data_IF_760402459239
#
_entry.id   IF_760402459239
#
_cell.length_a   1.000
_cell.length_b   1.000
_cell.length_c   1.000
_cell.angle_alpha   90.00
_cell.angle_beta   90.00
_cell.angle_gamma   90.00
#
_symmetry.space_group_name_H-M   'P 1'
#
loop_
_entity.id
_entity.type
_entity.pdbx_description
1 polymer ?
#
# COMPACT_ATOMS: atom_id res chain seq x y z
N UNK A 1 -67.03 -32.25 -66.11
CA UNK A 1 -67.85 -30.87 -65.04
C UNK A 1 -68.01 -31.24 -63.22
N UNK A 2 -68.33 -32.35 -63.18
CA UNK A 2 -68.43 -33.14 -62.10
C UNK A 2 -67.22 -33.07 -61.46
N UNK A 3 -66.38 -33.71 -61.91
CA UNK A 3 -64.67 -34.02 -61.19
C UNK A 3 -64.33 -33.00 -60.97
N UNK A 4 -63.91 -32.23 -62.02
CA UNK A 4 -63.51 -30.76 -61.82
C UNK A 4 -64.04 -30.25 -60.50
N UNK A 5 -65.03 -29.95 -60.28
CA UNK A 5 -65.66 -29.39 -59.37
C UNK A 5 -65.43 -30.24 -57.68
N UNK A 6 -65.21 -31.48 -58.04
CA UNK A 6 -65.38 -32.27 -56.36
C UNK A 6 -63.29 -32.24 -56.35
N UNK A 7 -62.78 -32.16 -57.66
CA UNK A 7 -61.27 -31.88 -56.61
C UNK A 7 -61.10 -30.50 -56.47
N UNK A 8 -61.93 -29.21 -57.05
CA UNK A 8 -61.84 -27.72 -56.69
C UNK A 8 -62.60 -27.66 -55.40
N UNK A 9 -63.56 -28.28 -54.83
CA UNK A 9 -64.37 -28.34 -53.36
C UNK A 9 -62.94 -29.10 -52.80
N UNK A 10 -62.59 -30.29 -52.88
CA UNK A 10 -61.35 -31.04 -52.25
C UNK A 10 -60.19 -30.06 -51.86
N UNK A 11 -59.73 -29.32 -53.09
CA UNK A 11 -58.85 -28.13 -52.80
C UNK A 11 -59.18 -26.87 -51.58
N UNK A 12 -60.14 -26.71 -51.94
CA UNK A 12 -61.05 -25.63 -51.07
C UNK A 12 -60.83 -26.13 -49.75
N UNK A 13 -60.98 -27.41 -49.28
CA UNK A 13 -61.56 -28.02 -48.04
C UNK A 13 -60.37 -28.29 -47.44
N UNK A 14 -59.26 -28.87 -48.23
CA UNK A 14 -58.18 -29.08 -47.59
C UNK A 14 -57.27 -27.47 -47.05
N UNK A 15 -56.92 -27.04 -48.44
CA UNK A 15 -56.26 -25.99 -47.87
C UNK A 15 -57.11 -24.09 -47.17
N UNK A 16 -58.32 -24.63 -47.25
CA UNK A 16 -59.34 -23.70 -46.13
C UNK A 16 -58.93 -24.00 -45.14
N UNK A 17 -58.89 -25.43 -44.38
CA UNK A 17 -58.49 -25.89 -43.29
C UNK A 17 -57.24 -25.29 -42.65
N UNK A 18 -56.15 -26.13 -43.60
CA UNK A 18 -55.04 -25.83 -43.69
C UNK A 18 -54.41 -24.32 -43.20
N UNK A 19 -55.17 -23.18 -43.92
CA UNK A 19 -55.10 -21.87 -43.63
C UNK A 19 -55.54 -21.56 -42.10
N UNK A 20 -56.90 -22.08 -41.62
CA UNK A 20 -57.34 -21.99 -40.43
C UNK A 20 -56.72 -22.55 -39.50
N UNK A 21 -56.28 -23.76 -39.60
CA UNK A 21 -54.89 -24.12 -38.49
C UNK A 21 -53.87 -23.35 -38.53
N UNK A 22 -53.14 -22.43 -39.90
CA UNK A 22 -52.01 -21.91 -39.59
C UNK A 22 -52.54 -20.51 -39.05
N UNK A 23 -53.74 -19.92 -39.24
CA UNK A 23 -53.93 -18.47 -38.55
C UNK A 23 -54.13 -19.32 -37.01
N UNK A 24 -54.94 -19.95 -36.35
CA UNK A 24 -55.56 -20.38 -35.36
C UNK A 24 -54.08 -20.76 -34.46
N UNK A 25 -53.01 -21.54 -34.80
CA UNK A 25 -51.76 -21.31 -34.35
C UNK A 25 -50.90 -20.21 -34.06
N UNK A 26 -50.93 -19.27 -34.96
CA UNK A 26 -50.74 -17.74 -35.04
C UNK A 26 -50.90 -17.44 -34.57
N UNK A 27 -51.90 -17.08 -33.90
CA UNK A 27 -53.00 -16.39 -32.92
C UNK A 27 -52.63 -16.89 -31.37
N UNK A 28 -52.55 -18.09 -31.38
CA UNK A 28 -52.16 -18.46 -30.51
C UNK A 28 -50.17 -18.70 -29.82
N UNK A 29 -49.51 -18.02 -30.84
CA UNK A 29 -48.28 -17.85 -30.75
C UNK A 29 -47.96 -16.55 -30.74
N UNK A 30 -48.73 -15.59 -30.65
CA UNK A 30 -48.39 -14.42 -31.01
C UNK A 30 -48.66 -13.54 -29.37
N UNK A 31 -49.28 -13.93 -28.97
CA UNK A 31 -49.14 -13.27 -27.13
C UNK A 31 -47.80 -14.20 -26.37
N UNK A 32 -47.44 -15.05 -26.87
CA UNK A 32 -45.94 -15.80 -26.00
C UNK A 32 -45.09 -14.62 -26.78
N UNK A 33 -45.14 -14.20 -28.63
CA UNK A 33 -43.49 -13.66 -29.13
C UNK A 33 -44.24 -12.19 -28.69
N UNK A 34 -45.24 -11.84 -28.02
CA UNK A 34 -45.18 -10.50 -27.29
C UNK A 34 -44.59 -10.12 -26.36
N UNK A 35 -44.94 -11.18 -25.37
CA UNK A 35 -44.07 -11.09 -23.92
C UNK A 35 -42.91 -11.21 -23.86
N UNK A 36 -42.31 -12.28 -24.70
CA UNK A 36 -40.86 -11.89 -25.05
C UNK A 36 -40.16 -11.16 -25.34
N UNK A 37 -40.82 -10.08 -26.48
CA UNK A 37 -40.33 -8.75 -27.14
C UNK A 37 -40.54 -8.18 -25.64
N UNK A 38 -41.20 -7.70 -24.93
CA UNK A 38 -41.62 -6.75 -24.06
C UNK A 38 -40.26 -6.93 -22.96
N UNK A 39 -40.35 -8.74 -22.76
CA UNK A 39 -38.97 -8.83 -21.92
C UNK A 39 -37.75 -8.50 -22.02
N UNK A 40 -37.50 -9.12 -23.51
CA UNK A 40 -36.17 -8.38 -24.42
C UNK A 40 -36.33 -6.76 -23.64
N UNK A 41 -36.91 -6.43 -24.49
CA UNK A 41 -36.93 -4.87 -24.12
C UNK A 41 -36.59 -4.04 -23.13
N UNK A 42 -37.16 -4.32 -22.04
CA UNK A 42 -36.59 -4.36 -20.81
C UNK A 42 -35.92 -4.94 -20.38
N UNK A 43 -35.17 -5.75 -20.75
CA UNK A 43 -33.85 -6.50 -20.32
C UNK A 43 -32.68 -5.61 -21.10
N UNK A 44 -32.76 -5.07 -22.10
CA UNK A 44 -32.07 -4.49 -22.99
C UNK A 44 -31.82 -2.73 -22.47
N UNK A 45 -33.21 -2.22 -22.24
CA UNK A 45 -32.42 -0.97 -21.19
C UNK A 45 -32.32 -1.12 -19.87
N UNK A 46 -32.38 -2.55 -19.56
CA UNK A 46 -31.02 -2.42 -18.16
C UNK A 46 -29.98 -3.07 -18.52
N UNK A 47 -29.93 -3.31 -19.57
CA UNK A 47 -28.43 -3.84 -19.85
C UNK A 47 -27.80 -2.52 -20.46
N UNK A 48 -28.11 -1.72 -21.09
CA UNK A 48 -27.48 -0.18 -21.29
C UNK A 48 -27.70 0.32 -20.10
N UNK A 49 -28.23 0.86 -19.16
CA UNK A 49 -28.27 1.40 -18.18
C UNK A 49 -26.85 0.52 -17.21
N UNK A 50 -27.07 -0.66 -16.87
CA UNK A 50 -25.36 -1.20 -16.18
C UNK A 50 -24.17 -1.17 -17.17
N UNK A 51 -24.55 -1.02 -18.07
CA UNK A 51 -23.34 -0.51 -19.14
C UNK A 51 -22.61 0.69 -18.93
N UNK A 52 -23.77 1.60 -19.05
CA UNK A 52 -23.39 3.16 -18.68
C UNK A 52 -22.65 3.11 -17.31
N UNK A 53 -23.30 2.37 -16.31
CA UNK A 53 -22.91 2.37 -15.10
C UNK A 53 -21.22 2.36 -15.16
N UNK A 54 -21.38 0.82 -15.10
CA UNK A 54 -19.83 0.00 -14.93
C UNK A 54 -18.98 0.44 -16.04
N UNK A 55 -19.06 1.67 -16.98
CA UNK A 55 -18.06 2.50 -17.83
C UNK A 55 -17.31 3.54 -16.55
N UNK A 56 -18.94 4.26 -16.29
CA UNK A 56 -18.56 5.36 -14.91
C UNK A 56 -17.37 4.37 -14.06
N UNK A 57 -18.15 3.49 -13.47
CA UNK A 57 -17.06 2.98 -12.29
C UNK A 57 -15.69 2.17 -12.70
N UNK A 58 -15.81 1.72 -13.62
CA UNK A 58 -14.59 1.65 -14.28
C UNK A 58 -13.46 2.59 -14.66
N UNK A 59 -13.91 3.90 -14.99
CA UNK A 59 -13.04 5.23 -15.27
C UNK A 59 -12.51 5.77 -13.55
N UNK A 60 -13.74 5.75 -13.15
CA UNK A 60 -13.38 5.79 -11.09
C UNK A 60 -12.70 5.37 -10.42
N UNK A 61 -12.49 4.09 -10.83
CA UNK A 61 -11.83 2.95 -10.59
C UNK A 61 -10.02 2.78 -11.10
N UNK A 62 -10.07 3.17 -12.20
CA UNK A 62 -8.43 3.63 -12.81
C UNK A 62 -8.24 5.03 -11.92
N UNK A 63 -8.68 6.02 -11.97
CA UNK A 63 -8.22 7.38 -11.55
C UNK A 63 -8.28 7.03 -9.83
N UNK A 64 -8.99 6.38 -8.94
CA UNK A 64 -8.53 6.06 -7.84
C UNK A 64 -7.05 5.10 -7.51
N UNK A 65 -6.58 4.26 -8.51
CA UNK A 65 -5.49 3.51 -8.78
C UNK A 65 -4.59 4.60 -8.69
N UNK A 66 -4.33 5.30 -9.77
CA UNK A 66 -3.42 6.46 -10.37
C UNK A 66 -3.44 7.33 -8.94
N UNK A 67 -4.25 7.81 -8.00
CA UNK A 67 -3.99 8.52 -7.55
C UNK A 67 -2.87 7.67 -6.25
N UNK A 68 -3.72 6.43 -6.17
CA UNK A 68 -2.98 5.46 -4.88
C UNK A 68 -1.74 5.16 -5.40
N UNK A 69 -1.49 5.07 -6.42
CA UNK A 69 -0.02 4.67 -7.04
C UNK A 69 0.83 6.25 -6.51
N UNK A 70 0.22 7.16 -6.97
CA UNK A 70 1.24 8.37 -6.97
C UNK A 70 1.23 8.69 -5.22
N UNK A 71 0.38 8.30 -4.59
CA UNK A 71 0.51 8.53 -3.20
C UNK A 71 1.79 7.64 -2.58
N UNK A 72 1.75 6.15 -3.03
CA UNK A 72 2.70 5.17 -2.51
C UNK A 72 4.19 5.56 -2.74
N UNK A 73 4.11 5.71 -4.52
CA UNK A 73 5.30 6.64 -5.12
C UNK A 73 6.26 7.65 -4.04
N UNK A 74 5.52 9.13 -3.39
CA UNK A 74 5.66 9.65 -2.73
C UNK A 74 5.82 9.52 -1.58
N UNK A 75 5.04 8.65 -0.57
CA UNK A 75 5.65 8.12 0.52
C UNK A 75 7.03 7.46 0.44
N UNK A 76 6.88 6.13 -0.57
CA UNK A 76 8.36 5.55 -0.34
C UNK A 76 9.90 6.49 -1.24
N UNK A 77 9.45 7.41 -1.35
CA UNK A 77 10.75 8.35 -2.15
C UNK A 77 10.55 8.91 -0.60
N UNK A 78 9.58 9.51 0.07
CA UNK A 78 10.05 10.39 1.67
C UNK A 78 10.46 9.43 2.26
N UNK A 79 10.35 7.88 2.41
CA UNK A 79 10.49 6.95 3.44
C UNK A 79 12.04 6.77 2.79
N UNK A 80 12.50 6.69 1.84
CA UNK A 80 13.90 6.01 1.40
C UNK A 80 14.70 7.48 1.70
N UNK A 81 14.39 8.74 1.39
CA UNK A 81 15.34 9.78 1.90
C UNK A 81 15.11 9.86 3.63
N UNK A 82 14.18 9.77 4.30
CA UNK A 82 14.17 9.80 6.03
C UNK A 82 15.54 8.79 6.08
N UNK A 83 15.20 7.24 5.55
CA UNK A 83 16.07 6.47 6.07
C UNK A 83 17.53 6.34 5.94
N UNK A 84 17.59 7.20 4.73
CA UNK A 84 19.10 7.48 4.70
C UNK A 84 19.71 7.98 5.56
N UNK A 85 18.82 9.49 5.78
CA UNK A 85 19.53 10.79 6.41
C UNK A 85 19.89 9.60 8.19
N UNK A 86 18.50 8.95 8.91
CA UNK A 86 18.57 8.56 10.05
C UNK A 86 19.85 7.28 10.14
N UNK A 87 19.94 6.46 8.84
CA UNK A 87 21.32 5.31 8.91
C UNK A 87 22.62 6.40 9.05
N UNK A 88 22.48 7.88 8.48
CA UNK A 88 23.35 8.49 8.85
C UNK A 88 24.02 8.85 9.96
N UNK A 89 23.00 9.48 10.69
CA UNK A 89 22.63 10.44 11.81
C UNK A 89 23.55 9.05 13.08
N UNK A 90 22.77 7.70 12.73
CA UNK A 90 23.15 6.78 13.53
C UNK A 90 24.47 6.68 12.97
N UNK A 91 25.15 6.02 11.98
CA UNK A 91 26.40 6.01 12.02
C UNK A 91 27.67 7.11 12.82
N UNK A 92 26.87 8.34 12.14
CA UNK A 92 27.65 9.21 13.01
C UNK A 92 27.79 9.20 14.79
N UNK A 93 26.43 9.27 14.94
CA UNK A 93 26.69 8.73 16.50
C UNK A 93 27.27 7.85 16.95
N UNK A 94 27.13 6.69 16.72
CA UNK A 94 27.88 5.14 16.67
C UNK A 94 29.86 5.89 16.70
N UNK A 95 30.09 6.60 15.93
CA UNK A 95 31.48 7.17 15.32
C UNK A 95 31.47 7.98 16.70
N UNK A 96 30.77 8.69 16.94
CA UNK A 96 31.08 9.67 17.80
C UNK A 96 31.35 8.91 19.59
N UNK A 97 30.13 7.81 20.03
CA UNK A 97 30.52 7.28 20.57
C UNK A 97 31.60 6.70 20.66
N UNK A 98 32.41 5.69 19.80
CA UNK A 98 33.41 5.13 19.81
C UNK A 98 34.52 6.05 20.07
N UNK A 99 34.67 7.13 19.48
CA UNK A 99 35.67 8.64 20.01
C UNK A 99 35.54 8.31 21.21
N UNK A 100 34.44 8.74 22.22
CA UNK A 100 34.51 9.89 23.00
C UNK A 100 35.32 8.30 23.78
N UNK A 101 34.31 6.98 23.92
CA UNK A 101 34.75 5.71 24.34
C UNK A 101 36.47 5.46 24.28
N UNK A 102 37.10 5.26 23.60
CA UNK A 102 38.55 5.90 23.14
C UNK A 102 39.42 7.13 23.95
N UNK A 103 38.82 7.97 24.07
CA UNK A 103 39.23 9.03 24.41
C UNK A 103 39.07 9.07 25.89
N UNK A 104 37.68 8.79 26.59
CA UNK A 104 37.66 9.10 27.96
C UNK A 104 38.06 7.33 28.64
N UNK A 105 38.25 6.85 27.86
CA UNK A 105 39.14 5.09 28.10
C UNK A 105 40.38 5.77 28.72
N UNK A 106 41.25 3.93 28.78
CA UNK A 106 42.38 3.97 29.40
C UNK A 106 43.39 4.16 28.62
N UNK A 107 43.08 4.56 27.02
CA UNK A 107 43.72 5.02 25.65
C UNK A 107 44.38 6.86 25.95
N UNK A 108 43.76 7.29 26.67
CA UNK A 108 44.28 8.97 27.26
C UNK A 108 44.79 9.13 28.43
N UNK A 109 44.55 8.00 29.52
CA UNK A 109 45.74 7.75 30.13
C UNK A 109 47.49 7.13 30.11
N UNK A 110 47.18 6.47 28.73
CA UNK A 110 48.20 6.44 28.17
C UNK A 110 49.26 7.08 27.46
N UNK A 111 48.45 8.21 27.30
CA UNK A 111 48.75 9.34 26.55
C UNK A 111 50.52 10.76 27.70
N UNK A 112 51.57 11.05 26.87
CA UNK A 112 51.85 11.82 27.29
C UNK A 112 51.20 13.17 28.03
N UNK A 113 50.00 13.45 27.57
CA UNK A 113 49.22 14.62 28.03
C UNK A 113 49.06 14.25 29.46
N UNK A 114 47.97 12.61 29.22
CA UNK A 114 48.29 12.70 30.71
C UNK A 114 49.19 12.37 31.92
N UNK A 115 50.28 12.12 31.43
CA UNK A 115 51.45 11.71 32.32
C UNK A 115 51.40 12.88 32.69
N UNK A 116 51.53 14.59 31.88
CA UNK A 116 51.73 15.47 32.45
C UNK A 116 51.31 15.95 33.33
N UNK A 117 49.52 16.13 33.02
CA UNK A 117 48.52 16.12 33.71
C UNK A 117 48.59 15.46 35.50
N UNK A 118 48.64 14.04 35.45
CA UNK A 118 49.15 13.47 36.78
C UNK A 118 50.49 14.58 37.52
N UNK A 119 51.30 14.15 36.66
CA UNK A 119 52.73 15.20 37.87
C UNK A 119 51.81 16.45 38.34
N UNK A 120 51.47 17.22 37.32
CA UNK A 120 50.05 18.50 37.74
C UNK A 120 50.01 18.73 38.69
N UNK A 121 49.02 17.83 38.88
CA UNK A 121 48.04 17.22 39.70
C UNK A 121 48.77 16.57 41.04
N UNK A 122 50.11 16.10 41.15
CA UNK A 122 50.79 15.64 42.21
C UNK A 122 51.51 16.66 42.61
N UNK A 123 51.56 17.31 41.91
CA UNK A 123 53.09 18.85 42.72
C UNK A 123 51.85 19.90 42.91
N UNK A 124 50.10 20.62 42.76
CA UNK A 124 49.23 21.49 43.10
C UNK A 124 49.21 21.58 44.47
N UNK A 125 49.64 22.33 45.34
CA UNK A 125 49.10 22.94 46.59
C UNK A 125 47.75 23.50 46.56
N UNK A 126 46.90 23.72 45.47
CA UNK A 126 46.21 24.45 45.44
C UNK A 126 44.80 23.89 45.53
N UNK A 127 44.95 22.28 44.62
CA UNK A 127 43.36 21.45 44.63
C UNK A 127 43.12 20.55 45.24
N UNK A 128 43.24 21.35 46.69
CA UNK A 128 42.98 20.36 47.95
C UNK A 128 42.06 19.58 48.22
N UNK A 129 40.73 20.05 48.29
CA UNK A 129 39.40 18.90 47.81
C UNK A 129 39.40 18.31 46.47
N UNK A 130 39.86 18.41 45.30
CA UNK A 130 39.40 17.89 44.07
C UNK A 130 40.70 17.03 43.50
N UNK A 131 42.00 17.20 43.94
CA UNK A 131 42.74 16.05 43.98
C UNK A 131 42.85 14.93 44.20
N UNK A 132 42.21 14.40 45.10
CA UNK A 132 42.26 12.88 45.55
C UNK A 132 41.39 12.37 44.22
N UNK A 133 39.83 13.09 43.99
CA UNK A 133 39.05 12.89 43.11
C UNK A 133 39.82 12.57 41.34
N UNK A 134 40.45 13.93 41.18
CA UNK A 134 41.69 13.44 40.03
C UNK A 134 42.40 12.85 39.83
N UNK A 135 43.37 12.46 41.28
CA UNK A 135 44.42 11.04 41.50
C UNK A 135 43.46 9.94 41.32
N UNK A 136 41.84 9.63 41.90
CA UNK A 136 41.93 8.53 41.71
C UNK A 136 41.44 8.14 40.14
N UNK A 137 40.84 9.13 39.42
CA UNK A 137 40.18 8.66 38.19
C UNK A 137 42.11 8.72 37.17
N UNK A 138 42.84 9.28 37.39
CA UNK A 138 44.02 9.10 36.37
C UNK A 138 44.88 7.51 36.82
N UNK A 139 44.65 7.15 38.25
CA UNK A 139 45.52 6.05 39.01
C UNK A 139 44.68 4.53 38.49
N UNK A 140 43.31 4.89 38.34
CA UNK A 140 42.25 3.24 38.34
C UNK A 140 42.01 2.77 36.79
N UNK A 141 42.32 4.17 35.82
CA UNK A 141 41.59 4.13 34.95
C UNK A 141 40.37 4.07 34.68
N UNK A 142 39.17 4.38 33.36
CA UNK A 142 38.19 3.93 33.33
C UNK A 142 37.50 2.70 33.36
N UNK A 143 37.83 1.73 34.20
CA UNK A 143 37.24 0.44 34.53
C UNK A 143 36.86 0.66 35.76
N UNK A 144 36.45 1.51 36.61
CA UNK A 144 35.72 1.63 37.63
C UNK A 144 34.50 2.74 36.96
N UNK A 145 33.99 2.06 36.38
CA UNK A 145 32.50 2.91 35.76
C UNK A 145 32.25 4.15 35.72
N UNK A 146 32.35 4.64 34.65
CA UNK A 146 31.64 6.23 33.97
C UNK A 146 30.44 5.58 33.90
N UNK A 147 29.03 5.37 34.59
CA UNK A 147 27.88 5.17 34.26
C UNK A 147 27.35 6.65 33.90
N UNK A 148 27.21 6.79 32.60
CA UNK A 148 26.04 8.42 32.23
C UNK A 148 24.59 7.96 32.84
N UNK A 149 24.63 9.16 34.15
CA UNK A 149 23.43 9.38 35.06
C UNK A 149 22.73 10.01 34.32
N UNK A 150 22.16 9.39 33.45
CA UNK A 150 21.12 10.50 32.63
C UNK A 150 20.60 9.16 31.62
N UNK A 151 19.69 7.93 32.58
CA UNK A 151 18.95 7.01 32.02
C UNK A 151 17.75 7.52 32.91
N UNK A 152 17.08 8.85 32.62
CA UNK A 152 15.79 8.89 32.24
C UNK A 152 15.04 9.67 30.99
#
# INVERSE_FOLDING_TARGET
>A
EKELYEKFMCYCKNNGGDLKESIAAAEAKMPNVLADIEAAEAKLTQSKEDLKQAQVDRKAAKDAMAEATAIREKEAAAFAAEKAEFDANIAAITKAYTAVEKGMGSAFLQTEAATVLRKLVQDSQNLMDDRQELAAFLQNGAGGAYAPQSGQ
#
